data_IF_330971121650
#
_entry.id   IF_330971121650
#
_cell.length_a   1.000
_cell.length_b   1.000
_cell.length_c   1.000
_cell.angle_alpha   90.00
_cell.angle_beta   90.00
_cell.angle_gamma   90.00
#
_symmetry.space_group_name_H-M   'P 1'
#
loop_
_entity.id
_entity.type
_entity.pdbx_description
1 polymer ?
#
# COMPACT_ATOMS: atom_id res chain seq x y z
N UNK A 1 -11.83 -39.63 16.51
CA UNK A 1 -10.65 -38.76 16.16
C UNK A 1 -11.01 -37.83 16.62
N UNK A 2 -10.35 -36.55 17.63
CA UNK A 2 -10.69 -35.53 18.07
C UNK A 2 -9.71 -35.01 17.48
N UNK A 3 -9.46 -33.71 16.90
CA UNK A 3 -8.32 -33.02 16.28
C UNK A 3 -7.94 -32.58 17.27
N UNK A 4 -6.62 -32.60 17.66
CA UNK A 4 -5.85 -32.01 18.79
C UNK A 4 -5.20 -30.37 17.51
N UNK A 5 -6.18 -29.55 18.73
CA UNK A 5 -5.53 -27.98 18.18
C UNK A 5 -4.57 -27.56 19.28
N UNK A 6 -3.61 -27.33 18.31
CA UNK A 6 -2.21 -27.39 18.60
C UNK A 6 -1.73 -26.25 18.92
N UNK A 7 -2.71 -25.08 19.84
CA UNK A 7 -2.22 -23.99 20.37
C UNK A 7 -3.37 -23.73 21.50
N UNK A 8 -3.92 -24.56 22.05
CA UNK A 8 -4.62 -24.67 23.17
C UNK A 8 -3.80 -24.01 24.36
N UNK A 9 -3.85 -23.02 25.31
CA UNK A 9 -3.75 -22.27 26.38
C UNK A 9 -4.92 -22.21 27.53
N UNK A 10 -4.42 -23.03 28.80
CA UNK A 10 -5.68 -22.55 29.93
C UNK A 10 -5.39 -21.34 30.18
N UNK A 11 -6.60 -20.49 30.13
CA UNK A 11 -5.92 -19.21 30.65
C UNK A 11 -7.12 -19.18 32.34
N UNK A 12 -6.27 -18.50 32.89
CA UNK A 12 -7.25 -18.10 34.29
C UNK A 12 -7.90 -16.75 34.71
N UNK A 13 -8.85 -16.54 34.34
CA UNK A 13 -9.56 -15.28 33.80
C UNK A 13 -9.10 -14.82 35.18
N UNK A 14 -8.84 -13.53 35.64
CA UNK A 14 -8.75 -13.20 37.00
C UNK A 14 -9.81 -11.77 37.09
N UNK A 15 -10.13 -10.71 36.14
CA UNK A 15 -10.65 -9.86 36.10
C UNK A 15 -11.40 -9.66 34.81
N UNK A 16 -12.20 -8.87 34.74
CA UNK A 16 -12.71 -8.32 33.58
C UNK A 16 -12.98 -6.41 33.73
N UNK A 17 -12.47 -6.07 32.57
CA UNK A 17 -11.78 -4.56 32.25
C UNK A 17 -12.88 -4.01 31.73
N UNK A 18 -14.01 -2.93 31.70
CA UNK A 18 -14.28 -2.74 30.33
C UNK A 18 -13.39 -1.37 29.67
N UNK A 19 -13.79 -1.19 28.60
CA UNK A 19 -13.05 -0.88 27.71
C UNK A 19 -13.12 0.62 27.76
N UNK A 20 -13.73 1.54 28.27
CA UNK A 20 -14.62 2.78 28.10
C UNK A 20 -13.78 3.16 29.74
N UNK A 21 -13.63 2.63 30.69
CA UNK A 21 -12.95 2.98 32.06
C UNK A 21 -11.11 3.04 31.30
N UNK A 22 -10.37 2.64 30.41
CA UNK A 22 -9.63 2.70 29.80
C UNK A 22 -9.25 4.50 29.40
N UNK A 23 -7.70 4.77 29.08
CA UNK A 23 -7.18 5.56 28.23
C UNK A 23 -7.08 5.72 26.93
N UNK A 24 -7.21 6.62 26.58
CA UNK A 24 -7.39 6.15 24.54
C UNK A 24 -5.86 5.83 24.13
N UNK A 25 -4.48 6.33 24.71
CA UNK A 25 -3.63 5.11 24.61
C UNK A 25 -3.62 3.92 24.95
N UNK A 26 -4.15 3.38 26.04
CA UNK A 26 -4.35 1.62 26.39
C UNK A 26 -5.39 1.71 25.55
N UNK A 27 -6.03 2.27 25.36
CA UNK A 27 -7.46 1.56 23.76
C UNK A 27 -6.41 1.00 22.60
N UNK A 28 -5.93 2.06 22.45
CA UNK A 28 -5.22 2.05 21.08
C UNK A 28 -4.35 0.94 20.97
N UNK A 29 -3.11 0.78 22.24
CA UNK A 29 -2.21 -0.61 22.66
C UNK A 29 -3.10 -1.71 22.57
N UNK A 30 -4.22 -2.17 22.93
CA UNK A 30 -5.06 -2.80 22.90
C UNK A 30 -5.52 -3.75 21.85
N UNK A 31 -5.62 -2.59 20.64
CA UNK A 31 -6.58 -2.59 19.51
C UNK A 31 -5.53 -3.31 18.43
N UNK A 32 -4.39 -4.23 18.68
CA UNK A 32 -3.20 -5.17 18.31
C UNK A 32 -3.87 -5.74 17.29
N UNK A 33 -4.45 -5.82 16.42
CA UNK A 33 -4.98 -7.15 15.11
C UNK A 33 -3.85 -8.54 15.18
N UNK A 34 -2.38 -8.55 16.26
CA UNK A 34 -2.08 -9.29 15.95
C UNK A 34 -2.16 -10.83 17.25
N UNK A 35 -1.95 -11.82 16.88
CA UNK A 35 -2.62 -12.70 17.75
C UNK A 35 -1.56 -13.00 19.44
N UNK A 36 -0.57 -12.30 19.29
CA UNK A 36 0.68 -12.28 20.03
C UNK A 36 0.94 -10.85 20.18
N UNK A 37 1.12 -10.07 21.17
CA UNK A 37 1.82 -8.90 21.33
C UNK A 37 2.16 -8.26 22.52
N UNK A 38 3.34 -7.63 23.04
CA UNK A 38 3.28 -7.47 23.99
C UNK A 38 2.54 -5.77 24.47
N UNK A 39 2.24 -5.81 25.39
CA UNK A 39 1.11 -4.89 26.13
C UNK A 39 2.25 -3.67 26.96
N UNK A 40 2.73 -2.56 26.93
CA UNK A 40 3.34 -1.84 27.46
C UNK A 40 2.94 -1.47 28.65
N UNK A 41 4.29 -1.30 29.13
CA UNK A 41 4.14 -1.92 30.90
C UNK A 41 3.28 -0.35 31.59
N UNK A 42 3.02 0.63 31.13
CA UNK A 42 2.13 1.90 31.71
C UNK A 42 0.78 1.25 31.51
N UNK A 43 0.41 0.71 30.36
CA UNK A 43 -1.25 0.01 29.88
C UNK A 43 -1.33 -1.09 30.45
N UNK A 44 -0.31 -1.88 31.06
CA UNK A 44 -0.50 -2.59 31.85
C UNK A 44 -1.28 -2.53 33.20
N UNK A 45 -0.49 -1.75 34.00
CA UNK A 45 -0.51 -1.04 34.97
C UNK A 45 -2.04 0.03 35.26
N UNK A 46 -2.33 0.29 34.32
CA UNK A 46 -3.97 0.82 34.03
C UNK A 46 -5.07 -0.07 34.31
N UNK A 47 -4.47 -1.06 33.19
CA UNK A 47 -5.85 -2.03 33.26
C UNK A 47 -5.84 -2.82 34.58
N UNK A 48 -4.36 -3.75 34.89
CA UNK A 48 -4.55 -3.59 36.57
C UNK A 48 -5.27 -3.03 37.97
N UNK A 49 -4.97 -1.36 37.80
CA UNK A 49 -5.55 -0.49 38.22
C UNK A 49 -7.27 -0.53 38.33
N UNK A 50 -7.35 -0.36 37.41
CA UNK A 50 -8.70 -0.59 36.69
C UNK A 50 -9.38 -1.83 36.91
N UNK A 51 -8.87 -2.59 37.04
CA UNK A 51 -9.44 -3.95 37.24
C UNK A 51 -9.59 -4.37 39.06
N UNK A 52 -8.55 -3.85 39.61
CA UNK A 52 -8.31 -3.71 40.92
C UNK A 52 -9.53 -3.00 42.03
N UNK A 53 -9.49 -1.41 41.00
CA UNK A 53 -10.73 -0.18 42.10
C UNK A 53 -12.70 -1.13 41.57
N UNK A 54 -12.38 -2.03 41.19
CA UNK A 54 -14.12 -2.82 41.09
C UNK A 54 -15.34 -1.93 39.99
N UNK A 55 -15.86 -2.60 39.64
CA UNK A 55 -16.84 -1.78 38.84
C UNK A 55 -17.72 -0.45 39.20
N UNK A 56 -17.32 0.17 40.76
CA UNK A 56 -18.29 0.84 41.18
C UNK A 56 -17.96 2.45 41.29
N UNK A 57 -16.28 2.68 41.18
CA UNK A 57 -16.20 3.83 41.33
C UNK A 57 -15.54 4.46 39.71
N UNK A 58 -16.09 5.62 39.35
CA UNK A 58 -15.42 6.09 37.99
C UNK A 58 -14.44 6.49 38.78
N UNK A 59 -13.08 6.34 38.13
CA UNK A 59 -11.75 6.42 38.20
C UNK A 59 -11.82 8.07 37.48
N UNK A 60 -11.35 8.86 38.51
CA UNK A 60 -11.65 10.52 38.28
C UNK A 60 -10.68 10.24 36.39
N UNK A 61 -10.56 11.25 35.40
CA UNK A 61 -10.11 11.07 34.18
C UNK A 61 -8.41 11.16 34.64
N UNK A 62 -7.69 10.59 34.24
CA UNK A 62 -6.74 10.86 34.61
C UNK A 62 -6.19 12.36 33.73
N UNK A 63 -5.29 12.91 34.27
CA UNK A 63 -5.34 14.26 33.90
C UNK A 63 -4.96 14.49 32.39
N UNK A 64 -6.39 14.60 31.12
CA UNK A 64 -6.45 14.37 29.82
C UNK A 64 -5.09 14.98 29.56
N UNK A 65 -4.28 14.88 28.98
CA UNK A 65 -2.99 15.19 27.76
C UNK A 65 -4.29 16.16 27.14
N UNK A 66 -4.01 17.86 27.30
CA UNK A 66 -4.62 18.60 26.60
C UNK A 66 -4.89 17.55 25.20
N UNK A 67 -6.26 17.87 24.86
CA UNK A 67 -6.87 17.48 23.19
C UNK A 67 -5.26 17.43 22.21
N UNK A 68 -4.44 18.45 22.05
CA UNK A 68 -3.83 18.41 20.99
C UNK A 68 -2.88 17.08 20.96
N UNK A 69 -2.81 16.89 22.24
CA UNK A 69 -1.99 15.45 22.27
C UNK A 69 -2.48 13.88 22.41
N UNK A 70 -3.82 13.88 22.20
CA UNK A 70 -4.58 12.76 21.89
C UNK A 70 -4.62 13.00 19.92
N UNK A 71 -5.03 13.99 19.83
CA UNK A 71 -4.98 14.20 18.00
C UNK A 71 -3.71 14.17 17.81
N UNK A 72 -2.51 14.33 18.23
CA UNK A 72 -1.56 13.53 17.73
C UNK A 72 -1.12 12.27 17.99
N UNK A 73 -1.29 11.98 18.87
CA UNK A 73 -1.05 10.05 18.85
C UNK A 73 -2.35 10.02 17.70
N UNK A 74 -3.21 9.86 17.84
CA UNK A 74 -4.12 9.30 16.57
C UNK A 74 -3.74 9.98 15.02
N UNK A 75 -3.54 11.10 14.99
CA UNK A 75 -2.62 11.25 13.38
C UNK A 75 -1.56 9.91 13.56
N UNK A 76 -0.43 9.73 14.26
CA UNK A 76 0.77 9.51 14.55
C UNK A 76 0.51 7.92 14.19
N UNK A 77 -0.79 7.65 14.90
CA UNK A 77 -1.22 5.69 14.90
C UNK A 77 -1.77 5.58 13.03
N UNK A 78 -2.33 6.51 12.94
CA UNK A 78 -2.66 6.42 11.15
C UNK A 78 -1.76 6.46 10.41
N UNK A 79 -0.82 6.99 10.12
CA UNK A 79 0.31 7.22 9.86
C UNK A 79 0.83 5.89 9.41
N UNK A 80 1.32 5.53 10.85
CA UNK A 80 1.99 3.87 10.93
C UNK A 80 1.00 2.76 10.40
N UNK A 81 -0.04 2.88 10.91
CA UNK A 81 -1.64 2.06 10.29
C UNK A 81 -0.90 1.85 8.79
N UNK A 82 -1.40 2.96 7.97
CA UNK A 82 -1.22 3.62 6.74
C UNK A 82 0.33 2.91 5.93
N UNK A 83 1.13 3.21 6.57
CA UNK A 83 2.47 2.82 6.31
C UNK A 83 3.02 1.23 6.15
N UNK A 84 2.05 0.69 7.17
CA UNK A 84 2.03 -0.64 7.40
C UNK A 84 1.50 -1.37 5.97
N UNK A 85 0.44 -1.06 6.14
CA UNK A 85 -0.63 -1.50 4.87
C UNK A 85 0.16 -1.13 3.64
N UNK A 86 1.16 -0.26 3.06
CA UNK A 86 1.69 0.08 2.13
C UNK A 86 2.32 -0.83 2.31
N UNK A 87 3.18 -1.52 2.84
CA UNK A 87 4.13 -2.71 2.73
C UNK A 87 3.29 -3.95 2.40
N UNK A 88 2.25 -3.88 3.06
CA UNK A 88 1.59 -5.39 3.13
C UNK A 88 1.02 -5.25 1.17
N UNK A 89 0.53 -4.44 1.09
CA UNK A 89 0.17 -4.14 -0.61
C UNK A 89 1.73 -4.17 -1.68
N UNK A 90 2.88 -3.97 -1.05
CA UNK A 90 4.15 -4.24 -1.64
C UNK A 90 4.58 -5.53 -1.71
N UNK A 91 4.33 -5.95 -0.36
CA UNK A 91 4.36 -7.68 -0.38
C UNK A 91 3.62 -8.14 -1.62
N UNK A 92 2.68 -8.20 -1.33
CA UNK A 92 1.11 -8.90 -2.33
C UNK A 92 1.93 -8.33 -3.94
N UNK A 93 2.48 -7.09 -4.18
CA UNK A 93 2.61 -6.96 -5.10
C UNK A 93 4.02 -7.68 -6.02
N UNK A 94 4.84 -8.07 -5.33
CA UNK A 94 5.86 -8.49 -5.08
C UNK A 94 5.83 -10.27 -5.58
N UNK A 95 4.51 -10.34 -5.23
CA UNK A 95 4.28 -12.02 -5.53
C UNK A 95 4.17 -12.63 -6.93
N UNK A 96 3.66 -11.40 -7.18
CA UNK A 96 2.33 -11.60 -9.02
C UNK A 96 3.71 -11.90 -9.60
N UNK A 97 3.03 -12.63 -10.31
CA UNK A 97 3.60 -12.88 -12.08
C UNK A 97 3.77 -11.49 -12.90
N UNK A 98 4.98 -12.21 -13.87
CA UNK A 98 5.23 -10.90 -14.87
C UNK A 98 3.94 -10.53 -15.40
N UNK A 99 3.18 -10.83 -16.25
CA UNK A 99 1.61 -11.09 -16.85
C UNK A 99 1.27 -10.49 -15.84
N UNK A 100 0.57 -10.87 -14.74
CA UNK A 100 -0.29 -10.03 -13.74
C UNK A 100 0.35 -8.85 -13.04
N UNK A 101 1.81 -8.70 -13.30
CA UNK A 101 1.87 -7.33 -12.97
C UNK A 101 1.74 -6.44 -14.18
N UNK A 102 2.06 -6.92 -15.63
CA UNK A 102 1.21 -6.26 -16.50
C UNK A 102 -0.17 -5.53 -16.24
N UNK A 103 -0.93 -6.51 -15.91
CA UNK A 103 -2.37 -6.70 -16.32
C UNK A 103 -2.77 -5.46 -15.02
N UNK A 104 -2.09 -5.26 -14.14
CA UNK A 104 -1.99 -4.62 -12.75
C UNK A 104 -2.18 -3.18 -12.96
N UNK A 105 -0.99 -2.85 -14.17
CA UNK A 105 -0.21 -1.31 -14.28
C UNK A 105 -1.61 -1.39 -15.55
N UNK A 106 -1.81 -2.09 -16.52
CA UNK A 106 -3.45 -1.92 -17.37
C UNK A 106 -4.33 -1.30 -16.71
N UNK A 107 -4.61 -2.04 -16.01
CA UNK A 107 -5.86 -2.16 -15.00
C UNK A 107 -5.97 -0.66 -13.99
N UNK A 108 -4.75 -0.32 -13.66
CA UNK A 108 -4.45 1.14 -12.63
C UNK A 108 -4.63 2.51 -14.46
N UNK A 109 -4.11 2.13 -15.43
CA UNK A 109 -4.44 3.39 -16.49
C UNK A 109 -5.79 3.32 -16.93
N UNK A 110 -6.45 2.10 -16.93
CA UNK A 110 -7.85 2.09 -17.10
C UNK A 110 -8.71 2.66 -15.92
N UNK A 111 -8.11 2.58 -14.53
CA UNK A 111 -8.91 2.95 -13.53
C UNK A 111 -8.84 5.33 -13.60
N UNK A 112 -8.01 5.47 -14.53
CA UNK A 112 -7.33 6.81 -14.54
C UNK A 112 -7.89 7.20 -15.91
N UNK A 113 -9.05 6.54 -16.36
CA UNK A 113 -9.60 6.81 -17.33
C UNK A 113 -8.94 6.25 -18.95
N UNK A 114 -7.95 5.53 -19.16
CA UNK A 114 -7.08 5.45 -19.91
C UNK A 114 -7.51 3.87 -20.92
N UNK A 115 -7.95 4.00 -22.09
CA UNK A 115 -7.88 2.09 -22.84
C UNK A 115 -6.72 1.82 -22.78
N UNK A 116 -6.73 0.58 -22.53
CA UNK A 116 -5.30 -0.07 -22.58
C UNK A 116 -5.20 -1.10 -23.62
N UNK A 117 -3.97 -1.51 -24.34
CA UNK A 117 -3.60 -2.49 -25.04
C UNK A 117 -2.24 -3.32 -24.19
N UNK A 118 -2.52 -4.48 -23.94
CA UNK A 118 -1.45 -5.01 -23.47
C UNK A 118 -0.79 -5.74 -24.31
N UNK A 119 0.52 -6.06 -24.80
CA UNK A 119 1.05 -6.30 -26.07
C UNK A 119 1.13 -7.87 -25.59
N UNK A 120 1.23 -9.02 -26.51
CA UNK A 120 1.37 -10.35 -26.05
C UNK A 120 2.78 -10.75 -25.35
N UNK A 121 3.21 -11.42 -24.84
CA UNK A 121 4.38 -12.16 -24.47
C UNK A 121 5.22 -12.22 -25.82
N UNK A 122 6.28 -11.26 -25.68
CA UNK A 122 7.37 -11.62 -26.94
C UNK A 122 7.61 -10.61 -27.59
N UNK A 123 8.70 -10.16 -28.05
CA UNK A 123 10.03 -9.38 -28.51
C UNK A 123 8.67 -8.19 -29.28
N UNK A 124 8.27 -7.51 -28.18
CA UNK A 124 7.81 -5.84 -28.58
C UNK A 124 8.23 -4.86 -28.39
N UNK A 125 9.62 -5.43 -28.33
CA UNK A 125 10.56 -3.45 -28.30
C UNK A 125 10.45 -2.59 -27.08
N UNK A 126 10.21 -3.84 -26.05
CA UNK A 126 9.66 -2.81 -24.60
C UNK A 126 8.66 -2.21 -24.88
N UNK A 127 7.91 -2.61 -25.23
CA UNK A 127 6.55 -1.60 -25.46
C UNK A 127 5.11 -3.14 -24.68
N UNK A 128 5.02 -2.63 -23.40
CA UNK A 128 4.47 -3.97 -22.73
C UNK A 128 2.59 -3.76 -22.64
N UNK A 129 2.70 -2.52 -22.74
CA UNK A 129 1.16 -1.72 -22.80
C UNK A 129 1.20 -0.15 -23.22
N UNK A 130 0.40 -0.09 -24.00
CA UNK A 130 -0.25 0.76 -25.31
C UNK A 130 -1.07 1.41 -24.53
N UNK A 131 -1.52 2.92 -23.79
CA UNK A 131 -2.66 3.70 -23.04
C UNK A 131 -2.75 5.13 -23.93
N UNK A 132 -4.41 5.23 -24.13
CA UNK A 132 -4.64 6.24 -24.83
C UNK A 132 -6.40 6.44 -24.68
N UNK A 133 -6.56 7.80 -24.76
CA UNK A 133 -7.98 8.02 -24.46
C UNK A 133 -9.00 7.34 -25.19
N UNK A 134 -8.82 7.11 -26.68
CA UNK A 134 -9.58 6.60 -27.32
C UNK A 134 -9.29 5.72 -27.52
N UNK A 135 -8.39 4.11 -27.25
CA UNK A 135 -7.34 2.99 -26.90
C UNK A 135 -7.04 2.57 -28.58
N UNK A 136 -7.37 3.67 -29.32
CA UNK A 136 -6.44 3.59 -30.71
C UNK A 136 -5.41 4.23 -31.10
N UNK A 137 -5.29 4.81 -30.22
CA UNK A 137 -3.99 5.86 -30.05
C UNK A 137 -3.73 6.43 -30.91
N UNK A 138 -5.01 7.82 -31.22
CA UNK A 138 -4.56 8.62 -32.26
C UNK A 138 -5.04 10.10 -31.20
N UNK A 139 -5.50 9.66 -30.22
CA UNK A 139 -5.89 10.78 -29.38
C UNK A 139 -4.75 11.27 -28.31
N UNK A 140 -3.90 12.08 -27.97
CA UNK A 140 -2.85 12.61 -26.58
C UNK A 140 -3.54 12.20 -25.86
N UNK A 141 -3.20 12.00 -24.22
CA UNK A 141 -1.63 11.27 -24.87
C UNK A 141 -1.54 9.81 -24.78
N UNK A 142 -0.42 9.84 -26.00
CA UNK A 142 -0.55 8.37 -26.34
C UNK A 142 0.70 7.76 -25.03
N UNK A 143 0.95 6.87 -24.10
CA UNK A 143 1.45 6.12 -23.26
C UNK A 143 1.66 4.76 -23.80
N UNK A 144 3.17 5.08 -23.90
CA UNK A 144 3.84 3.51 -23.75
C UNK A 144 4.52 3.19 -22.70
N UNK A 145 4.17 1.97 -21.83
CA UNK A 145 4.68 1.89 -21.06
C UNK A 145 5.50 0.44 -21.04
N UNK A 146 6.67 0.48 -20.29
CA UNK A 146 7.72 -0.88 -20.03
C UNK A 146 7.59 -1.09 -18.74
N UNK A 147 7.00 -2.48 -18.15
CA UNK A 147 7.18 -2.62 -17.14
C UNK A 147 8.78 -3.97 -16.84
N UNK A 148 8.53 -3.93 -15.52
CA UNK A 148 9.88 -4.39 -15.25
C UNK A 148 10.19 -4.50 -13.56
N UNK A 149 9.13 -6.26 -13.53
CA UNK A 149 9.10 -6.63 -12.04
C UNK A 149 10.24 -7.56 -11.93
N UNK A 150 10.97 -6.77 -11.40
CA UNK A 150 12.39 -7.51 -10.28
C UNK A 150 13.06 -6.89 -9.59
N UNK A 151 13.92 -7.55 -8.65
CA UNK A 151 14.50 -6.87 -7.21
C UNK A 151 15.70 -5.65 -8.21
N UNK A 152 16.16 -5.51 -9.35
CA UNK A 152 17.22 -4.89 -9.83
C UNK A 152 16.63 -3.90 -9.95
N UNK A 153 17.49 -2.21 -9.26
CA UNK A 153 17.43 -1.06 -9.84
C UNK A 153 17.52 -0.74 -11.27
N UNK A 154 16.90 -0.11 -11.89
CA UNK A 154 17.18 0.19 -13.64
C UNK A 154 17.92 1.31 -13.45
N UNK A 155 19.06 0.78 -14.65
CA UNK A 155 19.87 2.12 -14.85
C UNK A 155 19.41 3.13 -16.02
N UNK A 156 20.50 3.90 -16.60
CA UNK A 156 20.64 4.64 -17.53
C UNK A 156 20.10 4.06 -18.66
N UNK A 157 20.83 3.22 -19.13
CA UNK A 157 21.38 2.27 -20.15
C UNK A 157 19.57 1.73 -20.60
N UNK A 158 19.01 1.36 -19.53
CA UNK A 158 17.62 0.60 -19.53
C UNK A 158 16.80 1.63 -19.85
N UNK A 159 17.01 3.00 -19.58
CA UNK A 159 16.18 3.91 -19.85
C UNK A 159 16.47 4.82 -21.15
N UNK A 160 17.67 5.01 -21.66
CA UNK A 160 17.89 5.22 -23.05
C UNK A 160 17.12 3.97 -23.99
N UNK A 161 17.18 3.01 -23.58
CA UNK A 161 16.51 2.07 -24.85
C UNK A 161 15.30 2.00 -24.77
N UNK A 162 14.22 2.55 -23.78
CA UNK A 162 12.96 2.59 -23.92
C UNK A 162 12.49 3.67 -24.67
N UNK A 163 13.50 4.88 -24.24
CA UNK A 163 13.32 6.39 -24.82
C UNK A 163 13.72 6.11 -26.07
N UNK A 164 14.62 5.43 -26.79
CA UNK A 164 15.30 5.40 -28.25
C UNK A 164 14.33 4.40 -28.62
N UNK A 165 12.92 3.84 -29.19
CA UNK A 165 12.07 3.43 -29.83
C UNK A 165 11.06 4.42 -29.30
N UNK A 166 10.41 5.45 -29.05
CA UNK A 166 9.40 5.62 -28.79
C UNK A 166 9.60 7.15 -29.98
N UNK A 167 7.59 7.49 -30.40
CA UNK A 167 7.98 8.50 -31.24
C UNK A 167 7.64 9.85 -30.14
N UNK A 168 7.75 11.10 -31.22
CA UNK A 168 7.99 12.09 -31.02
C UNK A 168 6.62 12.43 -30.57
N UNK A 169 5.56 12.37 -30.29
CA UNK A 169 4.24 12.19 -29.40
C UNK A 169 4.16 11.19 -27.87
N UNK A 170 4.69 10.23 -27.91
CA UNK A 170 4.42 9.38 -27.15
C UNK A 170 4.95 9.94 -25.73
N UNK A 171 4.27 9.60 -24.75
CA UNK A 171 4.66 9.65 -23.54
C UNK A 171 4.97 8.34 -22.65
N UNK A 172 5.72 8.56 -22.15
CA UNK A 172 6.65 7.32 -21.35
C UNK A 172 6.31 7.12 -20.10
N UNK A 173 5.57 5.98 -19.86
CA UNK A 173 5.83 5.13 -18.24
C UNK A 173 6.49 4.15 -18.55
N UNK A 174 7.53 3.97 -17.18
CA UNK A 174 8.47 3.26 -17.50
C UNK A 174 8.02 2.76 -15.47
N UNK A 175 7.38 1.34 -15.60
CA UNK A 175 7.40 1.00 -14.39
C UNK A 175 8.39 0.09 -13.62
N UNK A 176 8.83 -0.02 -12.68
CA UNK A 176 9.96 -1.22 -12.06
C UNK A 176 9.44 -1.18 -10.44
N UNK A 177 9.66 -2.58 -10.31
CA UNK A 177 9.25 -2.92 -8.78
C UNK A 177 10.64 -2.74 -7.93
N UNK A 178 11.76 -2.75 -8.81
CA UNK A 178 13.15 -2.59 -8.20
C UNK A 178 13.57 -1.25 -7.90
N UNK A 179 13.25 -0.54 -8.79
CA UNK A 179 13.37 0.81 -8.10
C UNK A 179 13.89 1.71 -9.27
N UNK A 180 14.86 2.91 -9.34
CA UNK A 180 16.18 3.07 -10.55
C UNK A 180 17.14 4.08 -10.07
N UNK A 181 17.86 3.85 -10.89
CA UNK A 181 18.92 4.43 -9.94
C UNK A 181 19.09 5.66 -10.23
N UNK A 182 20.17 6.43 -9.64
CA UNK A 182 19.97 8.40 -9.76
C UNK A 182 20.12 8.37 -11.66
N UNK A 183 21.44 7.91 -12.19
CA UNK A 183 21.49 7.99 -13.65
C UNK A 183 20.53 7.56 -14.47
N UNK A 184 19.53 6.92 -13.79
CA UNK A 184 18.18 6.79 -14.36
C UNK A 184 17.15 7.73 -14.37
N UNK A 185 17.04 8.61 -13.24
CA UNK A 185 16.38 9.25 -13.37
C UNK A 185 16.47 10.78 -13.61
N UNK A 186 18.06 10.96 -13.65
CA UNK A 186 19.08 11.93 -14.67
C UNK A 186 18.52 11.64 -16.29
N UNK A 187 18.77 10.31 -16.77
CA UNK A 187 18.19 10.44 -17.81
C UNK A 187 17.06 10.52 -18.15
N UNK A 188 16.13 10.22 -17.86
CA UNK A 188 14.51 10.16 -17.58
C UNK A 188 14.14 11.68 -18.33
N UNK A 189 14.92 12.51 -17.14
CA UNK A 189 14.31 14.07 -16.93
C UNK A 189 15.40 15.04 -18.71
N UNK A 190 16.41 14.30 -18.96
CA UNK A 190 17.28 14.56 -20.06
C UNK A 190 16.14 14.07 -21.18
N UNK A 191 15.20 13.34 -21.73
CA UNK A 191 14.93 13.23 -22.57
C UNK A 191 13.87 14.12 -23.38
N UNK A 192 14.22 14.19 -24.31
CA UNK A 192 13.28 14.76 -25.50
C UNK A 192 11.77 14.21 -25.18
N UNK A 193 12.01 12.71 -24.94
CA UNK A 193 10.21 12.53 -24.51
C UNK A 193 10.03 12.61 -23.06
N UNK A 194 8.54 13.27 -22.94
CA UNK A 194 8.25 13.04 -21.54
C UNK A 194 8.16 11.68 -20.78
N UNK A 195 8.88 11.47 -19.71
CA UNK A 195 9.15 10.13 -19.06
C UNK A 195 8.63 9.96 -18.00
N UNK A 196 7.83 9.50 -16.97
CA UNK A 196 7.31 8.88 -15.71
C UNK A 196 7.62 7.72 -15.45
N UNK A 197 8.76 7.53 -14.48
CA UNK A 197 9.94 6.72 -13.57
C UNK A 197 8.88 6.38 -12.88
N UNK A 198 7.79 5.36 -12.42
CA UNK A 198 7.05 4.67 -11.32
C UNK A 198 8.13 3.65 -10.62
N UNK A 199 8.19 3.79 -9.63
CA UNK A 199 8.72 2.38 -8.68
C UNK A 199 7.90 2.06 -7.99
N UNK A 200 8.00 0.94 -6.85
CA UNK A 200 7.11 0.35 -6.41
C UNK A 200 6.17 1.17 -5.48
N UNK A 201 6.79 2.64 -4.48
CA UNK A 201 5.97 3.45 -4.15
C UNK A 201 4.93 3.88 -4.50
N UNK A 202 5.26 4.05 -5.61
CA UNK A 202 4.78 5.33 -6.38
C UNK A 202 3.30 4.19 -6.90
N UNK A 203 3.62 3.03 -6.97
CA UNK A 203 2.36 2.31 -7.47
C UNK A 203 1.97 1.89 -6.75
N UNK A 204 2.02 1.44 -5.71
CA UNK A 204 1.19 1.45 -3.99
C UNK A 204 0.25 2.32 -3.78
N UNK A 205 0.97 3.87 -4.02
CA UNK A 205 -0.07 5.02 -4.01
C UNK A 205 -0.75 4.86 -4.91
N UNK A 206 -0.62 5.09 -6.29
CA UNK A 206 -1.78 5.01 -7.53
C UNK A 206 -2.52 4.38 -7.38
N UNK A 207 -2.11 2.90 -7.12
CA UNK A 207 -3.03 1.87 -7.02
C UNK A 207 -3.98 2.64 -5.87
N UNK A 208 -4.00 2.88 -5.10
CA UNK A 208 -4.61 2.86 -3.49
C UNK A 208 -5.66 4.39 -4.15
N UNK A 209 -5.17 4.97 -4.59
CA UNK A 209 -5.97 6.39 -5.04
C UNK A 209 -7.01 5.97 -6.17
N UNK A 210 -6.99 4.75 -6.75
CA UNK A 210 -7.66 4.71 -7.80
C UNK A 210 -8.28 3.47 -7.64
N UNK A 211 -8.10 2.58 -6.73
CA UNK A 211 -8.82 1.31 -6.22
C UNK A 211 -10.16 1.20 -6.63
N UNK A 212 -10.80 2.33 -6.34
CA UNK A 212 -12.37 2.06 -6.62
C UNK A 212 -12.71 2.07 -7.76
N UNK A 213 -11.89 2.14 -8.74
CA UNK A 213 -12.03 2.88 -9.82
C UNK A 213 -11.71 1.79 -10.86
N UNK A 214 -11.00 0.43 -10.44
CA UNK A 214 -9.96 -0.35 -10.85
C UNK A 214 -11.85 -1.39 -10.94
N UNK A 215 -11.35 -1.95 -12.10
CA UNK A 215 -12.19 -3.41 -12.88
C UNK A 215 -12.15 -4.53 -11.86
N UNK A 216 -13.13 -5.27 -11.82
CA UNK A 216 -13.03 -6.70 -10.89
C UNK A 216 -11.83 -7.48 -11.57
N UNK A 217 -11.42 -7.35 -12.64
CA UNK A 217 -10.19 -8.16 -13.11
C UNK A 217 -8.89 -7.84 -11.85
N UNK A 218 -8.52 -6.55 -12.69
CA UNK A 218 -7.42 -6.24 -11.69
C UNK A 218 -7.74 -5.94 -10.01
N UNK A 219 -8.83 -5.95 -9.42
CA UNK A 219 -9.20 -6.26 -8.22
C UNK A 219 -8.83 -7.23 -7.61
N UNK A 220 -9.06 -8.32 -8.53
CA UNK A 220 -8.85 -10.06 -8.26
C UNK A 220 -7.11 -10.22 -8.09
N UNK A 221 -6.31 -9.38 -8.83
CA UNK A 221 -5.01 -9.21 -8.31
C UNK A 221 -4.21 -8.65 -7.17
N UNK A 222 -5.27 -7.93 -7.06
CA UNK A 222 -4.64 -7.61 -5.57
C UNK A 222 -6.25 -6.81 -4.53
N UNK A 223 -6.71 -7.85 -4.04
CA UNK A 223 -7.43 -7.65 -3.12
C UNK A 223 -7.57 -7.03 -1.67
N UNK A 224 -7.80 -5.53 -2.04
CA UNK A 224 -7.80 -4.96 -1.21
C UNK A 224 -9.01 -4.12 -0.13
N UNK A 225 -9.17 -4.14 0.78
CA UNK A 225 -10.81 -3.69 1.66
C UNK A 225 -10.37 -2.54 2.22
N UNK A 226 -11.15 -1.33 2.01
CA UNK A 226 -11.34 0.21 2.67
C UNK A 226 -11.13 -0.24 4.30
N UNK A 227 -10.51 0.73 4.40
CA UNK A 227 -10.95 1.26 6.15
C UNK A 227 -11.47 2.12 6.14
N UNK A 228 -12.35 3.09 7.09
CA UNK A 228 -12.62 4.24 8.01
C UNK A 228 -12.00 4.14 8.66
N UNK A 229 -10.77 5.90 8.96
CA UNK A 229 -10.42 6.03 10.24
C UNK A 229 -11.33 7.23 10.91
N UNK A 230 -11.51 7.09 12.08
CA UNK A 230 -12.27 7.85 13.13
C UNK A 230 -11.02 9.56 12.74
N UNK A 231 -11.72 10.86 11.90
CA UNK A 231 -10.68 11.98 12.38
C UNK A 231 -11.04 12.60 13.88
#
# INVERSE_FOLDING_TARGET
MSEEQPNLRRVNWTARVQRDLLSVSARNSLGAIATLFLVPADVADEMLRVANAGTTQAVPPAEQPGGAAEVEQVADLYKDTVARADEFIKDRINLLEWDEMQDLVAGLLRAMGYKTLVSPSGSDRGKDIVASPDGLGFEDPRIVVEVKHRNAAMGSTEIRSFLGGRHDRDKGLYVSTGGFTKEARYEAERGRIPVTLMDLDDLVRSVREHYEQMDSETKRLLPLRKLYWPA
#
